data_IF_534866792174
#
_entry.id   IF_534866792174
#
_cell.length_a   1.000
_cell.length_b   1.000
_cell.length_c   1.000
_cell.angle_alpha   90.00
_cell.angle_beta   90.00
_cell.angle_gamma   90.00
#
_symmetry.space_group_name_H-M   'P 1'
#
loop_
_entity.id
_entity.type
_entity.pdbx_description
1 polymer ?
#
# COMPACT_ATOMS: atom_id res chain seq x y z
N UNK A 1 -16.73 0.87 4.98
CA UNK A 1 -15.48 0.43 4.55
C UNK A 1 -15.12 1.39 5.74
N UNK A 2 -14.01 0.01 6.31
CA UNK A 2 -12.91 0.20 7.42
C UNK A 2 -11.83 0.00 7.10
N UNK A 3 -10.28 0.03 7.15
CA UNK A 3 -9.41 -0.17 7.21
C UNK A 3 -7.93 0.03 8.59
N UNK A 4 -7.53 -0.86 9.40
CA UNK A 4 -7.06 -0.94 9.94
C UNK A 4 -5.36 -2.01 9.42
N UNK A 5 -4.25 -1.63 10.60
CA UNK A 5 -2.95 -2.06 10.37
C UNK A 5 -2.59 -2.27 11.62
N UNK A 6 -1.77 -3.39 11.90
CA UNK A 6 -0.88 -3.82 12.87
C UNK A 6 0.07 -4.55 12.70
N UNK A 7 0.96 -4.56 13.77
CA UNK A 7 2.53 -5.14 13.75
C UNK A 7 3.18 -5.79 15.07
N UNK A 8 3.51 -6.53 15.15
CA UNK A 8 4.02 -7.11 16.65
C UNK A 8 5.19 -6.30 17.24
N UNK A 9 5.21 -5.11 16.59
CA UNK A 9 6.59 -4.15 17.57
C UNK A 9 6.10 -2.79 16.45
N UNK A 10 6.38 -1.49 17.61
CA UNK A 10 6.63 -0.19 16.47
C UNK A 10 7.79 0.45 16.63
N UNK A 11 9.03 -0.62 16.59
CA UNK A 11 10.40 -0.21 16.35
C UNK A 11 11.33 -1.14 15.88
N UNK A 12 12.01 -1.08 15.19
CA UNK A 12 13.03 -1.87 14.02
C UNK A 12 14.54 -1.20 14.08
N UNK A 13 15.11 -2.19 14.04
CA UNK A 13 16.72 -1.68 13.88
C UNK A 13 16.55 -1.57 12.13
N UNK A 14 17.79 -0.58 12.06
CA UNK A 14 18.09 -0.42 10.64
C UNK A 14 18.47 -1.73 9.40
N UNK A 15 17.94 -1.63 8.35
CA UNK A 15 17.88 -2.77 8.05
C UNK A 15 17.41 -4.29 8.43
N UNK A 16 16.63 -3.94 9.72
CA UNK A 16 15.78 -5.03 9.79
C UNK A 16 14.56 -5.38 8.50
N UNK A 17 14.02 -6.74 8.82
CA UNK A 17 13.04 -6.79 8.26
C UNK A 17 12.01 -6.53 9.43
N UNK A 18 10.72 -6.26 8.36
CA UNK A 18 9.39 -6.20 8.87
C UNK A 18 8.76 -6.93 8.15
N UNK A 19 6.66 -7.30 9.36
CA UNK A 19 6.04 -7.79 8.33
C UNK A 19 5.09 -7.25 9.30
N UNK A 20 3.86 -6.26 8.44
CA UNK A 20 2.82 -5.87 8.58
C UNK A 20 1.17 -6.49 7.97
N UNK A 21 0.22 -6.45 8.96
CA UNK A 21 -0.99 -7.03 9.21
C UNK A 21 -2.07 -6.02 8.68
N UNK A 22 -2.39 -5.84 7.79
CA UNK A 22 -3.69 -4.75 7.59
C UNK A 22 -4.87 -5.69 7.16
N UNK A 23 -6.21 -5.18 8.02
CA UNK A 23 -7.59 -5.71 7.04
C UNK A 23 -8.25 -4.97 6.98
N UNK A 24 -9.18 -4.93 5.53
CA UNK A 24 -10.12 -4.32 5.10
C UNK A 24 -11.24 -5.02 5.60
N UNK A 25 -12.14 -4.51 6.29
CA UNK A 25 -13.75 -4.81 5.81
C UNK A 25 -14.43 -3.35 5.10
N UNK A 26 -15.11 -4.09 4.35
CA UNK A 26 -16.41 -3.65 3.62
C UNK A 26 -17.51 -4.61 4.02
N UNK A 27 -18.45 -3.43 3.44
CA UNK A 27 -19.81 -3.62 3.45
C UNK A 27 -20.64 -3.30 2.66
N UNK A 28 -22.09 -4.12 2.42
CA UNK A 28 -23.10 -3.04 1.37
C UNK A 28 -22.87 -2.16 1.00
N UNK A 29 -22.98 -0.64 2.22
CA UNK A 29 -22.94 0.52 1.52
C UNK A 29 -21.43 1.03 0.65
N UNK A 30 -20.72 0.19 0.40
CA UNK A 30 -19.92 -0.07 -0.52
C UNK A 30 -20.46 0.48 -1.88
N UNK A 31 -20.14 1.75 -2.61
CA UNK A 31 -20.20 1.75 -4.41
C UNK A 31 -19.88 1.49 -4.72
N UNK A 32 -19.69 0.65 -6.10
CA UNK A 32 -19.61 -0.11 -6.92
C UNK A 32 -18.21 1.26 -7.56
N UNK A 33 -17.13 0.65 -8.29
CA UNK A 33 -15.86 1.41 -8.16
C UNK A 33 -16.04 1.51 -9.40
N UNK A 34 -15.88 2.61 -9.70
CA UNK A 34 -15.81 3.01 -11.54
C UNK A 34 -14.33 3.16 -11.59
N UNK A 35 -13.89 1.85 -12.74
CA UNK A 35 -12.49 1.74 -12.93
C UNK A 35 -12.22 2.73 -14.63
N UNK A 36 -12.13 3.85 -14.91
CA UNK A 36 -11.34 4.67 -16.00
C UNK A 36 -10.67 3.42 -17.17
N UNK A 37 -10.80 3.42 -18.20
CA UNK A 37 -9.99 2.91 -18.91
C UNK A 37 -8.54 3.84 -19.23
N UNK A 38 -7.50 3.11 -19.34
CA UNK A 38 -6.35 3.77 -19.30
C UNK A 38 -5.85 3.26 -21.04
N UNK A 39 -4.84 4.66 -21.13
CA UNK A 39 -4.28 4.32 -22.36
C UNK A 39 -2.51 4.52 -22.23
N UNK A 40 -1.93 3.44 -22.41
CA UNK A 40 -0.89 3.20 -22.08
C UNK A 40 -0.36 2.45 -21.10
N UNK A 41 -1.09 2.50 -19.40
CA UNK A 41 -0.60 1.83 -17.90
C UNK A 41 -1.46 1.67 -17.68
N UNK A 42 -1.85 0.38 -17.19
CA UNK A 42 -3.11 -0.24 -16.26
C UNK A 42 -2.62 -0.02 -15.00
N UNK A 43 -3.63 -0.89 -14.16
CA UNK A 43 -3.19 -1.32 -12.56
C UNK A 43 -2.29 -2.55 -13.15
N UNK A 44 -1.75 -2.91 -12.00
CA UNK A 44 -1.26 -4.15 -11.78
C UNK A 44 -1.99 -5.17 -11.45
N UNK A 45 -2.53 -4.92 -10.04
CA UNK A 45 -3.28 -5.70 -9.81
C UNK A 45 -4.68 -5.52 -10.57
N UNK A 46 -5.31 -6.50 -11.14
CA UNK A 46 -6.55 -6.81 -11.55
C UNK A 46 -8.16 -6.65 -10.64
N UNK A 47 -8.60 -5.66 -11.02
CA UNK A 47 -9.77 -5.18 -10.04
C UNK A 47 -10.69 -6.08 -9.71
N UNK A 48 -11.31 -6.69 -8.66
CA UNK A 48 -12.17 -7.19 -8.45
C UNK A 48 -12.95 -7.51 -7.57
N UNK A 49 -13.79 -8.36 -7.23
CA UNK A 49 -14.94 -8.45 -5.90
C UNK A 49 -14.30 -8.24 -4.72
N UNK A 50 -12.82 -8.79 -4.30
CA UNK A 50 -12.13 -8.73 -3.34
C UNK A 50 -11.02 -7.41 -3.00
N UNK A 51 -11.79 -7.04 -2.12
CA UNK A 51 -11.46 -5.72 -1.34
C UNK A 51 -10.01 -4.94 -1.38
N UNK A 52 -9.53 -6.34 -1.18
CA UNK A 52 -7.77 -6.28 -1.24
C UNK A 52 -7.27 -5.65 -3.06
N UNK A 53 -8.22 -5.97 -3.87
CA UNK A 53 -7.58 -5.35 -5.18
C UNK A 53 -7.68 -3.85 -5.34
N UNK A 54 -7.55 -3.37 -4.59
CA UNK A 54 -7.94 -1.65 -4.16
C UNK A 54 -7.39 -1.01 -3.29
N UNK A 55 -6.16 -2.38 -2.87
CA UNK A 55 -4.97 -2.02 -1.63
C UNK A 55 -3.85 -1.30 -2.33
N UNK A 56 -3.46 -0.35 -2.11
CA UNK A 56 -2.22 -0.09 -1.94
C UNK A 56 -0.99 0.47 -0.81
N UNK A 57 -0.42 0.28 -0.61
CA UNK A 57 0.57 0.50 0.91
C UNK A 57 1.95 1.64 0.47
N UNK A 58 2.45 2.26 1.40
CA UNK A 58 3.35 3.35 1.15
C UNK A 58 4.23 2.98 2.77
N UNK A 59 5.41 3.08 3.19
CA UNK A 59 5.74 3.51 4.02
C UNK A 59 7.06 4.97 3.85
N UNK A 60 6.48 6.12 4.51
CA UNK A 60 6.91 7.17 4.44
C UNK A 60 7.38 8.20 5.74
N UNK A 61 8.25 9.34 5.90
CA UNK A 61 8.55 9.94 6.49
C UNK A 61 9.62 10.57 7.01
N UNK A 62 10.23 11.12 7.28
CA UNK A 62 11.83 11.78 7.81
C UNK A 62 12.44 11.54 8.64
N UNK A 63 13.46 10.83 8.53
CA UNK A 63 15.05 10.60 9.09
C UNK A 63 15.56 11.38 10.46
N UNK A 64 16.13 10.92 11.07
CA UNK A 64 16.79 11.66 12.04
C UNK A 64 17.32 13.31 11.54
N UNK A 65 17.89 12.82 10.69
CA UNK A 65 18.75 13.97 9.54
C UNK A 65 17.42 14.78 8.55
N UNK A 66 16.54 14.76 9.10
CA UNK A 66 15.38 15.58 8.28
C UNK A 66 15.66 14.93 6.77
N UNK A 67 16.35 14.30 6.04
CA UNK A 67 15.92 13.33 4.89
C UNK A 67 14.69 12.87 4.73
N UNK A 68 13.96 13.46 3.47
CA UNK A 68 12.58 12.37 3.50
C UNK A 68 13.05 10.95 3.26
N UNK A 69 12.12 9.94 3.30
CA UNK A 69 12.51 8.31 2.98
C UNK A 69 11.19 8.11 2.97
N UNK A 70 11.11 6.94 2.13
CA UNK A 70 9.88 6.24 1.24
C UNK A 70 10.46 4.56 0.74
N UNK A 71 9.60 3.49 1.33
CA UNK A 71 9.24 2.64 0.50
C UNK A 71 7.16 2.62 0.07
N UNK A 72 7.42 2.04 -1.41
CA UNK A 72 6.08 1.98 -1.81
C UNK A 72 5.88 0.66 -2.51
N UNK A 73 5.61 -0.24 -2.28
CA UNK A 73 4.74 -1.24 -3.30
C UNK A 73 2.90 -0.87 -3.32
N UNK A 74 3.14 0.49 -3.96
CA UNK A 74 2.05 0.78 -4.88
C UNK A 74 1.94 0.35 -5.65
N UNK A 75 1.30 -0.59 -6.15
CA UNK A 75 1.15 -1.69 -7.17
C UNK A 75 1.06 -1.32 -8.74
N UNK A 76 1.63 0.20 -8.80
CA UNK A 76 1.75 0.76 -10.21
C UNK A 76 3.51 0.33 -10.76
N UNK A 77 3.06 -0.39 -11.16
CA UNK A 77 4.10 -0.73 -12.62
C UNK A 77 2.97 -0.41 -13.69
N UNK A 78 3.39 -0.06 -15.16
CA UNK A 78 2.75 -0.08 -16.02
C UNK A 78 2.90 -1.11 -16.93
N UNK A 79 1.43 -1.96 -16.01
CA UNK A 79 0.52 -3.40 -16.59
C UNK A 79 -0.19 -2.85 -17.74
N UNK A 80 -0.56 -3.71 -18.48
CA UNK A 80 -1.29 -3.60 -19.41
C UNK A 80 -2.75 -2.76 -19.37
N UNK A 81 -3.17 -1.71 -20.14
CA UNK A 81 -3.95 -0.67 -20.61
C UNK A 81 -5.27 -1.23 -19.40
N UNK A 82 -6.35 -0.91 -18.61
CA UNK A 82 -7.57 -1.09 -18.10
C UNK A 82 -8.53 -1.00 -18.74
N UNK A 83 -9.36 -1.69 -19.21
CA UNK A 83 -10.56 -1.35 -19.61
C UNK A 83 -11.13 -0.86 -19.14
N UNK A 84 -12.19 0.38 -19.49
CA UNK A 84 -13.32 0.54 -18.55
C UNK A 84 -14.51 -0.40 -18.04
N UNK A 85 -14.16 -0.57 -17.15
CA UNK A 85 -15.33 -1.74 -16.03
C UNK A 85 -15.73 -0.95 -14.84
N UNK A 86 -16.82 -1.88 -14.03
CA UNK A 86 -17.55 -1.09 -12.84
C UNK A 86 -17.61 -2.63 -12.07
N UNK A 87 -16.66 -2.18 -10.86
CA UNK A 87 -16.39 -3.34 -9.91
C UNK A 87 -17.28 -3.12 -8.51
N UNK A 88 -18.30 -4.30 -8.23
CA UNK A 88 -18.78 -4.19 -6.76
C UNK A 88 -17.72 -5.06 -5.74
N UNK A 89 -17.49 -4.30 -4.66
CA UNK A 89 -16.65 -5.53 -3.66
C UNK A 89 -17.12 -5.72 -3.07
N UNK A 90 -17.18 -7.13 -2.66
CA UNK A 90 -18.26 -8.20 -1.72
C UNK A 90 -17.73 -7.19 -0.45
N UNK A 91 -19.27 -7.33 0.66
CA UNK A 91 -19.15 -6.91 1.99
C UNK A 91 -18.84 -8.35 2.78
N UNK A 92 -17.36 -8.26 3.07
CA UNK A 92 -16.25 -8.91 4.01
C UNK A 92 -15.16 -7.95 4.37
N UNK A 93 -14.77 -9.02 5.19
CA UNK A 93 -13.51 -8.53 6.18
C UNK A 93 -12.19 -9.80 5.37
N UNK A 94 -11.25 -8.60 4.78
CA UNK A 94 -10.09 -9.51 4.14
C UNK A 94 -9.03 -9.36 5.11
N UNK A 95 -7.92 -9.72 4.94
CA UNK A 95 -6.41 -9.62 5.89
C UNK A 95 -5.62 -10.30 4.68
N UNK A 96 -4.59 -9.06 4.84
CA UNK A 96 -3.39 -9.49 4.35
C UNK A 96 -2.29 -8.99 5.14
N UNK A 97 -0.94 -9.81 4.84
CA UNK A 97 0.27 -9.43 5.79
C UNK A 97 1.42 -9.46 4.15
N UNK A 98 2.08 -8.19 4.26
CA UNK A 98 3.35 -7.91 3.49
C UNK A 98 4.68 -8.09 3.96
N UNK A 99 5.68 -7.72 3.32
CA UNK A 99 6.49 -8.09 4.19
C UNK A 99 7.69 -6.85 3.97
N UNK A 100 8.42 -6.06 4.60
CA UNK A 100 9.17 -5.03 4.18
C UNK A 100 10.58 -5.26 4.24
N UNK A 101 11.43 -4.86 3.31
CA UNK A 101 12.86 -5.54 3.88
C UNK A 101 13.56 -4.37 4.50
N UNK A 102 13.12 -3.53 5.36
CA UNK A 102 13.97 -2.40 5.68
C UNK A 102 14.59 -1.27 4.53
N UNK A 103 14.40 -1.34 3.41
CA UNK A 103 14.88 -0.42 2.23
C UNK A 103 13.57 0.47 1.91
N UNK A 104 14.23 1.32 1.16
CA UNK A 104 13.90 2.55 0.49
C UNK A 104 13.43 2.27 -0.75
N UNK A 105 12.34 1.91 -1.37
CA UNK A 105 12.12 1.65 -2.91
C UNK A 105 10.90 2.17 -3.46
N UNK A 106 10.80 2.64 -4.69
CA UNK A 106 9.49 3.65 -5.20
C UNK A 106 8.96 2.78 -6.42
N UNK A 107 9.05 1.95 -7.17
CA UNK A 107 8.89 0.80 -7.99
C UNK A 107 9.54 1.58 -9.47
N UNK A 108 9.13 1.37 -10.33
CA UNK A 108 7.99 -0.25 -10.53
C UNK A 108 7.97 -1.37 -10.32
N UNK A 109 6.98 -2.10 -9.71
CA UNK A 109 7.02 -3.86 -9.27
C UNK A 109 7.76 -4.37 -10.35
N UNK A 110 7.31 -4.21 -11.71
CA UNK A 110 7.29 -5.18 -13.12
C UNK A 110 8.37 -4.54 -13.85
N UNK A 111 9.48 -3.64 -13.22
CA UNK A 111 10.67 -3.65 -13.73
C UNK A 111 12.01 -4.22 -13.24
N UNK A 112 11.57 -5.35 -11.96
CA UNK A 112 12.91 -5.59 -11.31
C UNK A 112 13.45 -4.50 -10.79
N UNK A 113 12.87 -3.54 -10.39
CA UNK A 113 14.17 -2.44 -10.34
C UNK A 113 14.87 -2.78 -8.52
N UNK A 114 15.97 -2.38 -8.43
CA UNK A 114 16.63 -2.73 -7.19
C UNK A 114 16.07 -1.85 -6.27
N UNK A 115 15.80 -2.55 -4.75
CA UNK A 115 15.51 -1.72 -3.58
C UNK A 115 16.99 -1.08 -3.20
N UNK A 116 16.73 0.34 -2.92
CA UNK A 116 17.84 1.29 -2.55
C UNK A 116 18.03 1.04 -0.88
N UNK A 117 19.06 1.88 -0.55
CA UNK A 117 19.56 1.84 1.04
C UNK A 117 18.41 1.82 2.10
N UNK A 118 18.62 1.00 2.76
CA UNK A 118 18.20 0.74 3.69
C UNK A 118 17.28 2.05 4.63
N UNK A 119 16.68 2.02 5.06
CA UNK A 119 15.68 3.43 6.08
C UNK A 119 17.09 4.08 6.90
N UNK A 120 17.04 4.97 7.12
CA UNK A 120 18.08 5.70 8.44
C UNK A 120 17.04 5.72 9.52
N UNK A 121 17.95 5.70 10.99
CA UNK A 121 16.95 6.36 12.02
C UNK A 121 16.09 6.71 12.30
N UNK A 122 14.80 7.20 12.60
CA UNK A 122 13.72 8.36 12.08
C UNK A 122 12.91 7.52 12.80
N UNK A 123 11.15 8.40 12.41
CA UNK A 123 10.17 8.12 12.80
C UNK A 123 9.37 8.05 11.47
N UNK A 124 8.45 7.20 10.92
CA UNK A 124 7.99 6.62 10.28
C UNK A 124 6.46 6.10 9.92
N UNK A 125 5.66 6.54 8.74
CA UNK A 125 4.52 5.86 8.73
C UNK A 125 4.17 5.05 7.94
N UNK A 126 3.85 3.64 8.42
CA UNK A 126 3.04 2.74 7.62
C UNK A 126 1.93 2.81 7.12
N UNK A 127 1.52 3.09 5.88
CA UNK A 127 -0.09 3.86 5.06
C UNK A 127 -0.40 2.47 5.01
N UNK A 128 -1.64 2.26 4.57
CA UNK A 128 -2.53 1.21 3.84
C UNK A 128 -3.60 2.07 3.42
N UNK A 129 -3.87 2.00 2.22
CA UNK A 129 -5.20 2.80 1.45
C UNK A 129 -5.95 1.78 0.96
N UNK A 130 -6.89 2.16 0.52
CA UNK A 130 -7.83 1.21 -0.52
C UNK A 130 -8.50 2.52 -0.96
N UNK A 131 -8.25 2.69 -2.45
CA UNK A 131 -9.14 3.76 -3.00
C UNK A 131 -9.72 3.09 -4.16
N UNK A 132 -10.61 3.86 -3.79
CA UNK A 132 -12.24 3.51 -4.47
C UNK A 132 -12.40 4.58 -5.76
N UNK A 133 -10.94 5.28 -5.86
CA UNK A 133 -11.56 6.27 -6.82
C UNK A 133 -11.91 7.38 -6.66
N UNK A 134 -12.64 7.87 -7.55
CA UNK A 134 -14.23 9.20 -7.68
C UNK A 134 -15.26 8.93 -6.90
N UNK A 135 -15.07 7.95 -6.20
CA UNK A 135 -15.93 6.88 -4.85
C UNK A 135 -15.25 7.19 -3.52
N UNK A 136 -14.11 8.00 -3.39
CA UNK A 136 -13.31 8.16 -2.31
C UNK A 136 -12.15 6.65 -2.01
N UNK A 137 -11.38 7.49 -1.00
CA UNK A 137 -10.39 6.54 -0.48
C UNK A 137 -10.59 6.69 1.13
N UNK A 138 -9.96 5.68 1.64
CA UNK A 138 -9.49 5.66 3.40
C UNK A 138 -8.14 5.05 3.41
N UNK A 139 -7.63 5.54 4.41
CA UNK A 139 -6.38 5.51 4.66
C UNK A 139 -6.03 4.84 6.28
N UNK A 140 -5.23 3.99 6.36
CA UNK A 140 -5.11 3.66 7.84
C UNK A 140 -3.45 4.16 8.04
N UNK A 141 -2.94 4.51 9.28
CA UNK A 141 -1.48 4.88 9.64
C UNK A 141 -1.02 3.81 10.40
N UNK A 142 -0.03 3.67 10.51
CA UNK A 142 0.72 2.77 11.75
C UNK A 142 2.00 3.77 12.01
N UNK A 143 2.51 3.91 12.90
CA UNK A 143 3.63 4.90 13.37
C UNK A 143 4.63 3.74 13.50
N UNK A 144 5.98 3.96 13.28
CA UNK A 144 6.49 3.09 13.66
C UNK A 144 8.30 3.93 13.56
N UNK A 145 9.40 3.47 14.55
CA UNK A 145 10.48 4.07 14.43
C UNK A 145 11.47 3.23 14.25
N UNK A 146 12.87 3.58 13.72
CA UNK A 146 13.67 2.65 13.13
C UNK A 146 14.84 3.47 14.27
N UNK A 147 15.53 2.78 14.67
CA UNK A 147 16.34 2.60 15.54
C UNK A 147 18.04 2.19 15.30
N UNK A 148 19.16 2.74 15.88
CA UNK A 148 20.52 2.03 14.70
C UNK A 148 20.38 0.24 15.39
#
# INVERSE_FOLDING_TARGET
>A
MKISISSSRCIYRVGEPAEFTYEVTTDASVPPIEIAASDGCGRCVEPSADPLSFVAYRISGESEAGDPQSYCLCDVGCCAPDEAATVQVDATTATHTFRWSGRQWNGPSDTDNPEDDFFPPGTYDVEVTFDGEEQGSVTAKLPIEIVR
#
